data_IF_162292115262
#
_entry.id   IF_162292115262
#
_cell.length_a   1.000
_cell.length_b   1.000
_cell.length_c   1.000
_cell.angle_alpha   90.00
_cell.angle_beta   90.00
_cell.angle_gamma   90.00
#
_symmetry.space_group_name_H-M   'P 1'
#
loop_
_entity.id
_entity.type
_entity.pdbx_description
1 polymer ?
#
# COMPACT_ATOMS: atom_id res chain seq x y z
N UNK A 1 -17.53 7.69 -21.33
CA UNK A 1 -16.03 8.21 -20.87
C UNK A 1 -15.99 9.23 -22.35
N UNK A 2 -16.38 10.90 -21.34
CA UNK A 2 -15.55 11.69 -22.06
C UNK A 2 -14.26 11.68 -22.65
N UNK A 3 -14.25 12.44 -23.93
CA UNK A 3 -12.87 13.06 -24.64
C UNK A 3 -11.97 13.24 -23.75
N UNK A 4 -11.92 14.12 -22.98
CA UNK A 4 -11.02 14.52 -22.11
C UNK A 4 -10.36 14.09 -21.22
N UNK A 5 -11.07 12.70 -20.58
CA UNK A 5 -10.54 11.62 -19.68
C UNK A 5 -9.07 11.02 -20.32
N UNK A 6 -9.49 10.52 -21.82
CA UNK A 6 -8.11 9.57 -22.58
C UNK A 6 -7.27 10.36 -22.79
N UNK A 7 -7.64 12.03 -22.86
CA UNK A 7 -6.31 12.84 -23.26
C UNK A 7 -5.16 13.00 -21.67
N UNK A 8 -6.19 12.96 -20.53
CA UNK A 8 -5.44 13.12 -19.61
C UNK A 8 -4.88 11.40 -18.92
N UNK A 9 -4.87 10.42 -19.32
CA UNK A 9 -4.33 9.74 -19.36
C UNK A 9 -3.00 9.22 -20.23
N UNK A 10 -3.32 9.76 -20.94
CA UNK A 10 -1.83 9.89 -21.94
C UNK A 10 -0.84 10.74 -21.32
N UNK A 11 -1.17 12.08 -20.87
CA UNK A 11 -0.48 12.81 -20.20
C UNK A 11 0.44 12.74 -18.40
N UNK A 12 -0.80 11.46 -18.06
CA UNK A 12 -0.43 11.05 -16.97
C UNK A 12 0.47 9.50 -17.31
N UNK A 13 0.85 9.43 -18.70
CA UNK A 13 1.58 7.78 -19.13
C UNK A 13 2.66 7.64 -18.33
N UNK A 14 3.61 8.37 -18.35
CA UNK A 14 5.23 8.39 -17.42
C UNK A 14 5.06 8.04 -15.90
N UNK A 15 3.96 8.08 -15.41
CA UNK A 15 3.85 7.88 -14.54
C UNK A 15 3.49 5.88 -14.31
N UNK A 16 2.72 5.58 -15.13
CA UNK A 16 2.69 4.01 -15.51
C UNK A 16 3.64 3.85 -15.94
N UNK A 17 4.25 3.83 -16.65
CA UNK A 17 5.63 3.66 -16.78
C UNK A 17 7.08 3.75 -15.94
N UNK A 18 7.27 4.89 -15.23
CA UNK A 18 7.58 4.62 -13.69
C UNK A 18 7.18 3.63 -13.07
N UNK A 19 5.80 3.69 -12.28
CA UNK A 19 5.60 2.55 -11.70
C UNK A 19 5.95 1.05 -12.75
N UNK A 20 6.00 0.71 -13.62
CA UNK A 20 6.14 -0.56 -14.13
C UNK A 20 7.50 -0.84 -14.12
N UNK A 21 8.42 0.26 -13.54
CA UNK A 21 9.88 -0.43 -13.56
C UNK A 21 10.32 -1.02 -12.37
N UNK A 22 9.70 -0.79 -11.58
CA UNK A 22 9.34 -1.73 -10.16
C UNK A 22 7.91 -2.86 -10.27
N UNK A 23 7.96 -4.12 -10.66
CA UNK A 23 6.40 -5.13 -10.24
C UNK A 23 6.26 -5.20 -9.13
N UNK A 24 7.07 -5.55 -7.78
CA UNK A 24 6.66 -5.40 -6.89
C UNK A 24 5.98 -3.84 -5.99
N UNK A 25 5.99 -2.85 -6.29
CA UNK A 25 6.14 -1.68 -6.11
C UNK A 25 4.52 -1.76 -6.72
N UNK A 26 3.64 -2.13 -7.77
CA UNK A 26 2.69 -2.52 -8.55
C UNK A 26 1.92 -3.31 -8.14
N UNK A 27 2.66 -4.50 -7.37
CA UNK A 27 1.65 -5.49 -6.69
C UNK A 27 1.18 -5.23 -5.42
N UNK A 28 2.16 -4.18 -5.12
CA UNK A 28 1.86 -3.67 -3.68
C UNK A 28 0.40 -2.83 -3.52
N UNK A 29 0.44 -1.95 -4.78
CA UNK A 29 -0.90 -1.22 -4.70
C UNK A 29 -1.98 -1.83 -5.17
N UNK A 30 -1.68 -2.65 -6.37
CA UNK A 30 -2.42 -3.43 -6.48
C UNK A 30 -3.43 -4.80 -5.62
N UNK A 31 -2.90 -5.26 -5.07
CA UNK A 31 -3.41 -5.76 -3.29
C UNK A 31 -3.92 -4.84 -2.31
N UNK A 32 -3.81 -3.47 -2.52
CA UNK A 32 -4.08 -2.47 -1.49
C UNK A 32 -5.69 -2.78 -1.41
N UNK A 33 -6.16 -3.18 -2.85
CA UNK A 33 -7.58 -3.23 -2.88
C UNK A 33 -8.56 -4.11 -1.80
N UNK A 34 -7.97 -5.05 -1.38
CA UNK A 34 -8.23 -5.66 -0.21
C UNK A 34 -7.88 -5.44 1.59
N UNK A 35 -7.13 -4.62 1.24
CA UNK A 35 -6.57 -3.82 2.73
C UNK A 35 -7.54 -2.78 3.14
N UNK A 36 -7.63 -2.82 4.67
CA UNK A 36 -8.18 -1.82 5.17
C UNK A 36 -7.49 -1.07 6.37
N UNK A 37 -7.75 0.28 6.89
CA UNK A 37 -7.40 0.96 8.17
C UNK A 37 -8.11 0.38 8.83
N UNK A 38 -7.14 0.08 10.08
CA UNK A 38 -7.71 -0.36 11.31
C UNK A 38 -8.51 -1.55 11.67
N UNK A 39 -8.21 -2.90 10.61
CA UNK A 39 -7.81 -4.39 10.59
C UNK A 39 -6.83 -4.78 11.29
N UNK A 40 -6.96 -5.56 12.55
CA UNK A 40 -5.52 -5.94 13.26
C UNK A 40 -5.11 -7.15 12.76
N UNK A 41 -4.40 -7.31 12.65
CA UNK A 41 -3.73 -8.58 12.09
C UNK A 41 -4.34 -10.17 12.35
N UNK A 42 -4.55 -10.00 13.85
CA UNK A 42 -5.11 -10.83 14.23
C UNK A 42 -7.01 -11.48 14.03
N UNK A 43 -7.31 -10.67 13.28
CA UNK A 43 -8.67 -10.12 12.30
C UNK A 43 -8.55 -10.32 10.90
N UNK A 44 -7.44 -10.20 10.01
CA UNK A 44 -7.67 -10.25 9.22
C UNK A 44 -8.42 -11.70 8.47
N UNK A 45 -8.35 -12.56 8.49
CA UNK A 45 -8.93 -13.73 8.07
C UNK A 45 -10.06 -13.83 8.29
N UNK A 46 -10.87 -13.67 8.88
CA UNK A 46 -12.41 -12.92 9.15
C UNK A 46 -13.00 -11.83 8.24
N UNK A 47 -11.75 -10.92 8.12
CA UNK A 47 -11.93 -9.58 6.93
C UNK A 47 -12.06 -10.30 5.25
N UNK A 48 -10.88 -10.88 5.30
CA UNK A 48 -10.40 -11.64 3.94
C UNK A 48 -12.00 -12.22 3.77
N UNK A 49 -12.18 -13.38 4.24
CA UNK A 49 -13.30 -14.05 4.45
C UNK A 49 -14.43 -14.11 4.20
N UNK A 50 -14.83 -12.44 4.91
CA UNK A 50 -16.36 -11.77 4.53
C UNK A 50 -16.06 -11.23 2.53
N UNK A 51 -15.01 -10.84 2.45
CA UNK A 51 -15.08 -10.26 1.20
C UNK A 51 -15.09 -11.62 -0.01
N UNK A 52 -14.12 -12.51 0.24
CA UNK A 52 -14.19 -13.86 -0.27
C UNK A 52 -15.67 -14.42 -1.01
N UNK A 53 -16.67 -13.96 0.53
CA UNK A 53 -17.86 -14.97 -0.63
C UNK A 53 -18.55 -13.74 -0.47
N UNK A 54 -18.56 -12.37 -0.80
CA UNK A 54 -18.99 -11.15 -1.87
C UNK A 54 -18.76 -11.75 -2.95
N UNK A 55 -16.79 -11.78 -3.50
CA UNK A 55 -16.49 -11.88 -4.76
C UNK A 55 -16.54 -13.22 -5.39
N UNK A 56 -16.80 -14.28 -4.70
CA UNK A 56 -16.68 -15.61 -5.43
C UNK A 56 -17.46 -15.92 -6.49
N UNK A 57 -18.83 -15.76 -6.27
CA UNK A 57 -20.06 -15.72 -6.72
C UNK A 57 -19.69 -14.81 -8.03
N UNK A 58 -19.33 -13.52 -7.63
CA UNK A 58 -18.93 -12.70 -9.66
C UNK A 58 -17.59 -12.87 -10.19
N UNK A 59 -16.39 -13.86 -9.61
CA UNK A 59 -15.68 -14.55 -10.26
C UNK A 59 -15.91 -15.75 -10.92
N UNK A 60 -16.84 -16.72 -10.28
CA UNK A 60 -17.49 -17.73 -10.62
C UNK A 60 -18.42 -17.70 -11.89
N UNK A 61 -19.19 -16.38 -11.50
CA UNK A 61 -19.80 -16.23 -12.96
C UNK A 61 -19.24 -15.15 -13.81
N UNK A 62 -18.13 -15.06 -13.84
CA UNK A 62 -17.57 -14.27 -15.14
C UNK A 62 -17.93 -12.85 -14.97
N UNK A 63 -18.73 -12.01 -14.04
CA UNK A 63 -19.10 -11.09 -14.05
C UNK A 63 -17.95 -9.77 -13.75
N UNK A 64 -16.86 -9.51 -14.50
CA UNK A 64 -15.81 -9.22 -14.21
C UNK A 64 -16.57 -7.60 -14.25
N UNK A 65 -17.21 -7.08 -14.88
CA UNK A 65 -17.70 -5.95 -15.05
C UNK A 65 -17.92 -5.39 -13.69
N UNK A 66 -18.83 -6.21 -13.20
CA UNK A 66 -19.39 -5.67 -11.17
C UNK A 66 -18.17 -5.87 -10.28
N UNK A 67 -17.00 -6.65 -10.74
CA UNK A 67 -15.95 -6.26 -10.09
C UNK A 67 -15.20 -5.48 -9.74
N UNK A 68 -14.61 -4.72 -11.31
CA UNK A 68 -14.46 -3.30 -11.71
C UNK A 68 -15.12 -2.32 -10.87
N UNK A 69 -16.09 -2.47 -11.17
CA UNK A 69 -17.35 -1.22 -10.37
C UNK A 69 -17.07 -1.06 -8.73
N UNK A 70 -17.04 -2.37 -8.45
CA UNK A 70 -16.72 -2.56 -6.84
C UNK A 70 -15.32 -1.78 -6.27
N UNK A 71 -14.61 -2.13 -7.09
CA UNK A 71 -12.93 -1.69 -6.76
C UNK A 71 -12.63 -0.49 -7.31
N UNK A 72 -13.67 0.14 -8.11
CA UNK A 72 -13.88 1.60 -8.74
C UNK A 72 -14.24 2.01 -7.26
N UNK A 73 -15.53 2.07 -6.50
CA UNK A 73 -16.22 2.45 -5.84
C UNK A 73 -15.38 2.45 -4.50
N UNK A 74 -14.53 1.25 -3.91
CA UNK A 74 -13.54 1.20 -2.83
C UNK A 74 -12.61 1.57 -3.25
N UNK A 75 -11.54 1.81 -3.94
CA UNK A 75 -10.25 2.15 -4.39
C UNK A 75 -10.30 3.07 -5.87
N UNK A 76 -10.66 4.59 -6.03
CA UNK A 76 -10.74 4.62 -7.52
C UNK A 76 -9.31 5.22 -8.36
N UNK A 77 -8.47 5.33 -7.54
CA UNK A 77 -6.94 5.51 -7.80
C UNK A 77 -6.19 3.84 -7.88
N UNK A 78 -6.74 2.85 -7.49
CA UNK A 78 -6.08 1.30 -7.92
C UNK A 78 -6.97 0.81 -8.61
N UNK A 79 -8.53 1.30 -9.01
CA UNK A 79 -9.13 0.51 -9.67
C UNK A 79 -8.87 0.70 -11.40
N UNK A 80 -7.85 1.62 -11.77
CA UNK A 80 -7.72 1.97 -13.03
C UNK A 80 -6.72 1.24 -13.12
N UNK A 81 -5.92 0.46 -12.66
CA UNK A 81 -4.57 -0.39 -12.76
C UNK A 81 -6.02 -1.77 -12.78
N UNK A 82 -6.88 -2.46 -11.69
CA UNK A 82 -7.84 -3.67 -12.07
C UNK A 82 -8.30 -3.61 -13.38
N UNK A 83 -9.00 -2.63 -13.39
CA UNK A 83 -9.54 -2.23 -14.93
C UNK A 83 -8.45 -2.53 -16.15
N UNK A 84 -7.58 -2.03 -16.06
CA UNK A 84 -6.22 -2.51 -17.25
C UNK A 84 -6.10 -4.02 -17.37
N UNK A 85 -5.76 -4.75 -16.08
CA UNK A 85 -5.53 -6.03 -15.67
C UNK A 85 -6.85 -6.91 -16.52
N UNK A 86 -8.29 -6.86 -15.91
CA UNK A 86 -8.93 -6.94 -16.58
C UNK A 86 -9.32 -7.42 -18.08
N UNK A 87 -8.97 -5.85 -18.64
CA UNK A 87 -8.96 -5.92 -20.20
C UNK A 87 -8.28 -7.12 -20.78
N UNK A 88 -6.99 -6.64 -20.30
CA UNK A 88 -6.03 -7.62 -20.84
C UNK A 88 -6.64 -9.29 -20.58
N UNK A 89 -7.43 -9.65 -19.86
CA UNK A 89 -8.03 -10.95 -20.05
C UNK A 89 -7.46 -12.13 -19.47
N UNK A 90 -6.69 -11.62 -18.81
CA UNK A 90 -5.67 -12.90 -18.05
C UNK A 90 -6.48 -14.10 -17.34
N UNK A 91 -6.35 -15.10 -18.09
CA UNK A 91 -7.41 -16.35 -16.62
C UNK A 91 -6.72 -16.64 -15.39
N UNK A 92 -5.16 -16.25 -15.63
CA UNK A 92 -4.89 -16.53 -13.89
C UNK A 92 -5.66 -15.45 -12.97
N UNK A 93 -5.29 -14.42 -13.13
CA UNK A 93 -6.32 -13.45 -12.40
C UNK A 93 -7.21 -13.90 -11.62
N UNK A 94 -8.69 -13.95 -11.59
CA UNK A 94 -9.39 -14.11 -10.69
C UNK A 94 -8.98 -15.35 -9.58
N UNK A 95 -8.01 -16.74 -9.86
CA UNK A 95 -7.65 -17.69 -9.44
C UNK A 95 -6.81 -16.92 -8.22
N UNK A 96 -5.53 -15.75 -8.66
CA UNK A 96 -4.87 -15.15 -7.65
C UNK A 96 -5.75 -14.62 -6.85
N UNK A 97 -6.83 -14.13 -6.88
CA UNK A 97 -7.36 -12.81 -5.52
C UNK A 97 -8.46 -14.05 -5.11
N UNK A 98 -8.86 -14.98 -5.52
CA UNK A 98 -9.15 -15.78 -4.83
C UNK A 98 -8.90 -16.49 -3.78
N UNK A 99 -7.57 -17.03 -4.24
CA UNK A 99 -6.53 -17.37 -3.06
C UNK A 99 -5.88 -16.36 -2.26
N UNK A 100 -5.46 -15.01 -2.73
CA UNK A 100 -4.92 -14.35 -2.09
C UNK A 100 -5.86 -13.94 -0.58
N UNK A 101 -7.32 -14.16 -1.21
CA UNK A 101 -8.33 -14.05 -0.17
C UNK A 101 -8.58 -15.09 0.80
N UNK A 102 -8.14 -16.29 0.20
CA UNK A 102 -8.12 -17.78 0.90
C UNK A 102 -6.94 -18.00 1.50
N UNK A 103 -5.54 -17.76 1.95
CA UNK A 103 -4.24 -17.95 2.28
C UNK A 103 -3.58 -16.26 2.10
N UNK A 104 -3.82 -15.54 2.13
CA UNK A 104 -2.93 -14.29 2.11
C UNK A 104 -2.37 -13.88 1.80
N UNK A 105 -2.13 -15.10 0.17
CA UNK A 105 -1.21 -15.13 -0.30
C UNK A 105 -1.75 -15.05 -1.90
N UNK A 106 -0.82 -14.59 -2.91
CA UNK A 106 -1.22 -14.51 -4.17
C UNK A 106 -0.84 -15.40 -4.95
N UNK A 107 0.65 -15.96 -4.90
CA UNK A 107 1.66 -16.88 -5.39
C UNK A 107 1.83 -18.07 -4.35
N UNK A 108 1.99 -19.10 -5.07
CA UNK A 108 3.24 -20.05 -4.37
C UNK A 108 4.03 -19.82 -3.60
N UNK A 109 4.57 -20.32 -2.54
CA UNK A 109 5.83 -20.18 -1.53
C UNK A 109 5.76 -19.00 -0.74
N UNK A 110 7.11 -18.44 -0.80
CA UNK A 110 7.13 -17.26 1.04
C UNK A 110 6.99 -15.71 -0.46
N UNK A 111 6.81 -15.69 -1.53
CA UNK A 111 6.32 -14.59 -2.16
C UNK A 111 4.96 -14.11 -1.89
N UNK A 112 5.37 -12.79 -1.87
CA UNK A 112 3.91 -11.76 -1.79
C UNK A 112 4.59 -10.63 -2.83
N UNK A 113 3.62 -10.20 -3.85
CA UNK A 113 3.52 -9.21 -4.49
C UNK A 113 2.38 -7.96 -3.39
N UNK A 114 1.48 -8.50 -2.32
CA UNK A 114 1.26 -7.55 -1.30
C UNK A 114 2.26 -6.79 -0.70
N UNK A 115 3.86 -7.17 -0.11
CA UNK A 115 4.14 -6.03 0.53
C UNK A 115 4.39 -5.18 0.43
N UNK A 116 4.18 -4.17 1.73
CA UNK A 116 4.17 -2.67 1.68
C UNK A 116 4.79 -2.15 1.10
N UNK A 117 4.86 -1.52 0.27
CA UNK A 117 6.01 -0.34 -0.01
C UNK A 117 5.49 1.36 -0.06
N UNK A 118 6.42 1.69 1.24
CA UNK A 118 5.53 3.21 1.49
C UNK A 118 5.96 4.20 0.66
N UNK A 119 6.91 3.93 -0.21
CA UNK A 119 7.54 4.95 -1.20
C UNK A 119 6.54 4.98 -2.01
N UNK A 120 5.60 4.05 -2.46
CA UNK A 120 4.58 3.96 -3.82
C UNK A 120 3.22 4.53 -3.40
N UNK A 121 3.38 3.82 -2.16
CA UNK A 121 1.83 4.60 -1.18
C UNK A 121 2.09 5.89 -1.24
N UNK A 122 3.13 6.83 -0.39
CA UNK A 122 3.78 7.57 -0.84
C UNK A 122 3.27 8.51 -2.09
N UNK A 123 3.99 8.19 -3.30
CA UNK A 123 3.80 8.74 -4.42
C UNK A 123 2.44 8.47 -5.31
N UNK A 124 1.84 7.17 -4.99
CA UNK A 124 0.62 7.41 -6.08
C UNK A 124 -0.77 7.68 -4.87
N UNK A 125 -0.33 7.96 -3.50
CA UNK A 125 -2.04 8.38 -2.35
C UNK A 125 -2.28 7.37 -1.88
N UNK A 126 -2.22 6.03 -1.94
CA UNK A 126 -2.86 4.91 -2.11
C UNK A 126 -2.38 4.40 -0.50
N UNK A 127 -2.73 4.28 0.76
CA UNK A 127 -2.30 3.82 1.86
C UNK A 127 -2.62 2.43 1.39
N UNK A 128 -1.69 1.77 1.86
CA UNK A 128 -1.98 -0.03 1.58
C UNK A 128 -1.22 -0.58 2.70
N UNK A 129 -0.78 -0.02 4.22
CA UNK A 129 -0.79 -0.81 5.28
C UNK A 129 -0.83 0.25 6.58
N UNK A 130 -0.56 -0.49 7.70
CA UNK A 130 -0.62 0.77 8.62
C UNK A 130 0.43 1.67 8.72
N UNK A 131 1.57 1.17 7.87
CA UNK A 131 2.94 2.03 7.71
C UNK A 131 2.92 3.35 7.73
N UNK A 132 1.58 3.50 6.79
CA UNK A 132 1.49 4.43 5.81
C UNK A 132 0.49 5.68 6.76
N UNK A 133 -0.10 4.89 8.02
CA UNK A 133 -0.74 6.02 8.44
C UNK A 133 0.51 6.91 10.07
N UNK A 134 -0.73 7.71 10.57
CA UNK A 134 0.43 8.72 11.17
C UNK A 134 0.20 7.63 13.24
N UNK A 135 1.37 8.29 13.53
CA UNK A 135 1.27 7.69 14.96
C UNK A 135 0.07 8.46 15.82
N UNK A 136 -0.64 7.35 16.61
CA UNK A 136 -2.02 7.27 16.86
C UNK A 136 -2.21 8.57 18.33
N UNK A 137 -0.92 8.94 18.52
CA UNK A 137 -0.92 9.79 19.73
C UNK A 137 1.00 9.93 20.39
N UNK A 138 0.87 10.33 20.61
CA UNK A 138 2.33 11.13 21.98
C UNK A 138 2.15 10.20 23.56
N UNK A 139 3.13 9.48 23.61
CA UNK A 139 3.17 8.50 24.72
C UNK A 139 3.96 9.44 25.56
N UNK A 140 3.68 10.25 26.72
CA UNK A 140 5.03 11.25 27.45
C UNK A 140 5.14 10.29 28.52
N UNK A 141 4.12 10.25 29.38
CA UNK A 141 4.05 9.36 30.53
C UNK A 141 4.65 8.18 30.69
N UNK A 142 5.80 7.60 31.57
CA UNK A 142 6.28 6.93 32.05
C UNK A 142 5.84 5.61 32.01
N UNK A 143 4.19 5.52 32.60
CA UNK A 143 3.20 4.60 33.01
C UNK A 143 2.66 4.25 31.75
N UNK A 144 2.69 4.71 30.56
CA UNK A 144 1.79 5.19 29.55
C UNK A 144 1.87 3.47 29.03
N UNK A 145 1.05 3.03 28.21
CA UNK A 145 0.96 1.52 27.26
C UNK A 145 0.73 1.89 25.64
N UNK A 146 1.99 1.73 25.10
CA UNK A 146 2.38 2.22 23.98
C UNK A 146 1.79 0.96 23.18
N UNK A 147 0.75 1.46 22.09
CA UNK A 147 0.35 0.58 20.68
C UNK A 147 1.93 0.07 20.39
N UNK A 148 1.41 -1.20 19.57
CA UNK A 148 2.38 -2.16 18.85
C UNK A 148 2.56 -1.55 17.68
N UNK A 149 1.32 -1.04 17.16
CA UNK A 149 1.36 -0.41 15.89
C UNK A 149 2.43 0.97 16.08
N UNK A 150 2.09 1.79 16.78
CA UNK A 150 3.06 3.25 17.17
C UNK A 150 4.64 2.35 17.00
N UNK A 151 4.68 1.45 18.20
CA UNK A 151 6.35 0.92 18.40
C UNK A 151 6.74 0.42 16.89
N UNK A 152 5.78 -0.56 16.05
CA UNK A 152 6.27 -0.86 14.92
C UNK A 152 6.66 0.49 14.01
N UNK A 153 5.87 1.26 14.02
CA UNK A 153 6.05 2.49 12.96
C UNK A 153 7.38 3.49 13.18
N UNK A 154 7.39 3.23 14.92
CA UNK A 154 8.68 3.84 15.46
C UNK A 154 10.13 3.75 14.70
N UNK A 155 10.19 1.88 14.66
CA UNK A 155 11.20 1.58 14.34
C UNK A 155 11.38 1.14 12.82
N UNK A 156 10.50 1.63 12.00
CA UNK A 156 10.30 1.68 10.94
C UNK A 156 10.65 2.85 10.31
N UNK A 157 10.55 3.84 10.91
CA UNK A 157 11.01 5.15 10.49
C UNK A 157 12.37 5.15 10.81
N UNK A 158 12.68 4.25 12.16
CA UNK A 158 14.32 4.28 12.31
C UNK A 158 15.36 3.43 11.85
N UNK A 159 14.50 2.94 10.72
CA UNK A 159 15.44 1.93 9.89
C UNK A 159 15.39 0.74 10.68
N UNK A 160 15.02 0.58 11.88
CA UNK A 160 15.66 -0.45 13.22
C UNK A 160 14.65 -1.95 13.00
N UNK A 161 14.10 -2.19 12.01
CA UNK A 161 13.27 -3.02 11.60
C UNK A 161 14.16 -4.15 10.25
N UNK A 162 14.84 -5.28 10.48
CA UNK A 162 14.60 -6.42 9.23
C UNK A 162 13.38 -6.21 8.37
N UNK A 163 14.51 -6.07 7.25
CA UNK A 163 13.13 -5.77 6.32
C UNK A 163 12.11 -6.95 6.08
N UNK A 164 12.99 -8.09 6.56
CA UNK A 164 12.27 -9.40 6.30
C UNK A 164 10.94 -9.21 7.40
N UNK A 165 10.64 -8.43 8.49
CA UNK A 165 9.88 -8.03 9.36
C UNK A 165 9.44 -6.78 9.02
N UNK A 166 9.11 -6.26 8.24
CA UNK A 166 8.34 -5.32 7.20
C UNK A 166 7.16 -5.57 6.92
N UNK A 167 7.32 -6.78 6.48
CA UNK A 167 5.79 -7.64 5.62
C UNK A 167 4.79 -7.73 6.12
N UNK A 168 4.56 -6.83 7.30
CA UNK A 168 3.10 -6.65 7.49
C UNK A 168 2.47 -5.60 7.57
N UNK A 169 1.26 -5.87 6.08
CA UNK A 169 0.35 -5.34 5.96
C UNK A 169 -0.62 -4.25 6.79
N UNK A 170 -0.91 -5.47 7.88
CA UNK A 170 -2.12 -5.18 8.44
C UNK A 170 -1.48 -4.72 9.87
N UNK A 171 -2.01 -4.29 10.86
CA UNK A 171 -2.03 -3.64 12.10
C UNK A 171 -1.87 -4.65 13.04
N UNK A 172 -0.91 -4.26 13.47
CA UNK A 172 -0.47 -4.85 14.58
C UNK A 172 -1.44 -4.90 16.15
N UNK A 173 -1.83 -6.10 16.69
CA UNK A 173 -2.99 -5.98 17.55
C UNK A 173 -2.29 -5.73 19.30
N UNK A 174 -2.74 -4.99 20.02
CA UNK A 174 -2.28 -4.88 21.60
C UNK A 174 -1.22 -3.72 21.93
N UNK A 175 -0.40 -3.79 23.52
CA UNK A 175 -0.02 -2.49 23.53
C UNK A 175 1.47 -3.21 24.35
N UNK A 176 2.76 -2.46 24.87
CA UNK A 176 3.47 -3.03 25.25
C UNK A 176 3.14 -1.51 26.26
N UNK A 177 4.22 -1.93 27.85
CA UNK A 177 4.30 -0.67 28.50
C UNK A 177 5.28 -0.23 28.31
N UNK A 178 5.43 1.47 28.36
CA UNK A 178 6.91 2.03 27.84
C UNK A 178 8.01 1.60 28.35
N UNK A 179 8.10 1.35 29.60
CA UNK A 179 8.95 0.86 30.75
C UNK A 179 9.47 -0.34 29.80
N UNK A 180 9.39 -1.29 29.48
CA UNK A 180 9.32 -2.54 28.62
C UNK A 180 9.90 -2.21 27.44
N UNK A 181 10.04 -0.75 26.65
CA UNK A 181 10.49 -0.38 25.67
C UNK A 181 11.74 0.04 25.73
N UNK A 182 12.34 -0.07 24.46
CA UNK A 182 13.90 0.36 24.72
C UNK A 182 14.14 2.20 25.29
N UNK A 183 14.90 2.25 25.83
CA UNK A 183 14.99 4.17 25.96
C UNK A 183 15.28 4.84 24.65
N UNK A 184 15.84 4.71 24.26
CA UNK A 184 16.34 5.03 22.85
C UNK A 184 15.26 5.77 21.97
N UNK A 185 14.07 4.73 21.98
CA UNK A 185 12.56 4.84 21.28
C UNK A 185 12.05 5.98 21.84
N UNK A 186 12.10 6.54 23.13
CA UNK A 186 11.69 7.12 23.89
C UNK A 186 10.85 8.92 23.20
N UNK A 187 11.85 9.28 23.08
CA UNK A 187 11.97 10.90 22.38
C UNK A 187 11.00 10.57 21.20
N UNK A 188 11.02 9.39 20.60
CA UNK A 188 10.52 9.34 19.11
C UNK A 188 8.94 8.97 19.61
N UNK A 189 8.00 7.98 20.55
CA UNK A 189 7.10 7.71 21.11
C UNK A 189 6.81 8.84 21.48
N UNK A 190 6.96 9.53 22.27
CA UNK A 190 6.72 11.23 22.65
C UNK A 190 6.64 12.21 22.02
N UNK A 191 6.77 12.00 20.74
CA UNK A 191 6.42 13.16 19.72
C UNK A 191 5.63 12.24 18.86
N UNK A 192 4.62 13.03 18.54
CA UNK A 192 3.45 12.05 17.06
C UNK A 192 4.32 12.57 15.86
N UNK A 193 4.95 11.28 15.12
CA UNK A 193 5.57 11.38 13.62
C UNK A 193 5.03 10.78 13.07
N UNK A 194 4.90 11.56 11.71
CA UNK A 194 4.13 11.15 10.60
C UNK A 194 4.82 11.36 9.24
N UNK A 195 5.30 10.20 8.65
CA UNK A 195 6.07 10.50 7.23
C UNK A 195 4.96 11.46 5.79
N UNK A 196 5.77 12.03 5.57
CA UNK A 196 4.71 13.13 4.41
C UNK A 196 5.46 13.06 2.99
N UNK A 197 4.80 12.53 2.18
CA UNK A 197 5.09 12.64 0.48
C UNK A 197 5.90 14.33 0.14
N UNK A 198 6.80 14.64 0.30
CA UNK A 198 7.56 15.76 -0.39
C UNK A 198 7.14 16.07 -2.07
N UNK A 199 8.33 15.54 -2.96
CA UNK A 199 8.77 15.28 -4.39
C UNK A 199 9.40 14.42 -4.53
N UNK A 200 9.28 14.20 -5.81
CA UNK A 200 10.36 13.17 -6.32
C UNK A 200 11.53 14.23 -7.29
N UNK A 201 12.14 13.52 -7.78
CA UNK A 201 13.53 14.21 -8.37
C UNK A 201 13.85 13.49 -9.80
N UNK A 202 14.07 13.79 -10.89
CA UNK A 202 14.27 12.96 -11.49
C UNK A 202 16.11 13.58 -11.79
N UNK A 203 16.80 12.56 -11.71
CA UNK A 203 18.07 12.57 -12.72
C UNK A 203 18.28 11.90 -13.99
N UNK A 204 17.71 12.99 -14.60
CA UNK A 204 18.32 13.20 -16.51
C UNK A 204 20.08 13.01 -16.57
N UNK A 205 20.38 11.59 -17.23
CA UNK A 205 22.01 12.09 -17.39
C UNK A 205 21.62 11.97 -18.84
N UNK A 206 22.90 12.34 -19.25
CA UNK A 206 23.44 12.94 -20.74
C UNK A 206 25.78 12.41 -20.23
N UNK A 207 25.42 10.97 -20.99
CA UNK A 207 26.65 10.42 -20.21
C UNK A 207 26.82 10.20 -19.36
N UNK A 208 28.09 10.07 -18.34
CA UNK A 208 28.15 9.52 -17.09
C UNK A 208 27.56 10.93 -16.25
N UNK A 209 27.69 11.82 -16.81
CA UNK A 209 27.33 13.10 -16.12
C UNK A 209 25.67 13.50 -15.58
N UNK A 210 25.53 14.04 -14.87
CA UNK A 210 24.16 14.20 -14.22
C UNK A 210 23.82 15.89 -15.20
N UNK A 211 23.03 15.68 -16.11
CA UNK A 211 22.38 16.94 -17.14
C UNK A 211 21.54 17.68 -16.50
N UNK A 212 20.50 17.33 -16.06
CA UNK A 212 19.42 17.88 -15.35
C UNK A 212 18.71 16.69 -14.25
N UNK A 213 18.03 17.91 -13.04
CA UNK A 213 17.03 17.64 -12.24
C UNK A 213 16.00 18.27 -12.22
N UNK A 214 14.66 17.24 -12.72
CA UNK A 214 13.09 17.77 -12.91
C UNK A 214 12.84 17.30 -11.66
N UNK A 215 12.06 18.45 -11.12
CA UNK A 215 11.34 18.25 -9.61
C UNK A 215 9.87 18.16 -10.07
N UNK A 216 9.38 16.67 -9.57
CA UNK A 216 7.98 16.59 -9.74
C UNK A 216 7.29 16.14 -8.42
N UNK A 217 5.75 16.96 -8.24
CA UNK A 217 5.17 16.47 -7.30
C UNK A 217 4.44 15.12 -7.17
N UNK A 218 4.95 14.53 -8.45
CA UNK A 218 4.35 12.99 -8.12
C UNK A 218 2.88 12.84 -8.71
N UNK A 219 2.38 11.67 -8.66
CA UNK A 219 1.33 10.97 -9.49
C UNK A 219 0.44 11.13 -8.36
N UNK A 220 0.33 11.09 -7.10
CA UNK A 220 -0.51 11.75 -6.47
C UNK A 220 -1.07 12.94 -5.74
N UNK A 221 -0.31 14.04 -6.57
CA UNK A 221 0.02 15.35 -6.17
C UNK A 221 -1.11 15.94 -8.05
N UNK A 222 -0.10 15.13 -9.16
CA UNK A 222 -0.62 15.77 -10.48
C UNK A 222 -1.09 15.01 -11.21
N UNK A 223 -1.65 13.79 -10.21
CA UNK A 223 -3.31 13.54 -11.19
C UNK A 223 -4.20 13.15 -10.02
N UNK A 224 -4.77 14.04 -9.83
CA UNK A 224 -6.06 14.14 -9.56
C UNK A 224 -6.95 12.39 -8.60
#
# INVERSE_FOLDING_TARGET
MRPDHIRQYVADLRYYMTLSMHPMSVGSIIWSIFWQPDVECNVVSPWLSSTLSVLRPLIDSGNLDILVKAFALRRPRVALWWLGIFLLGSPAIPGLILRYLETSEECWGYATMASPDTTVASWTGSPQSFLDEGTSRAYVDLNESVSKADLLRCRYNLRLQDTSSALLAWQPFGVAPKTMIEPGLWPWLEHRSKRTYEHWVWYIKKGEAVARQDVQQGFRKDTG
#
